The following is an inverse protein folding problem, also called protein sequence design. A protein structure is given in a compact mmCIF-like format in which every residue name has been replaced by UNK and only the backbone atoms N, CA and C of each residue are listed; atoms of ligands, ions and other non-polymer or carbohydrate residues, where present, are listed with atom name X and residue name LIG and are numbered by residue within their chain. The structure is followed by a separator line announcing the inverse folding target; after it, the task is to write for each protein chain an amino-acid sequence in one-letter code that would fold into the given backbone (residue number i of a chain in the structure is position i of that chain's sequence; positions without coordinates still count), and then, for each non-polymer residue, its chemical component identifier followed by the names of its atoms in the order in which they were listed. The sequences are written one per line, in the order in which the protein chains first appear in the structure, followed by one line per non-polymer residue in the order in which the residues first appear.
data_IF_296688930366
#
_entry.id   IF_296688930366
#
_cell.length_a   1.000
_cell.length_b   1.000
_cell.length_c   1.000
_cell.angle_alpha   90.00
_cell.angle_beta   90.00
_cell.angle_gamma   90.00
#
_symmetry.space_group_name_H-M   'P 1'
#
loop_
_entity.id
_entity.type
_entity.pdbx_description
1 polymer ?
#
# COMPACT_ATOMS: atom_id res chain seq x y z
N UNK A 1 7.65 -10.55 -7.96
CA UNK A 1 7.89 -9.26 -7.35
C UNK A 1 8.69 -8.92 -6.47
N UNK A 2 9.65 -8.38 -6.09
CA UNK A 2 11.01 -7.81 -6.20
C UNK A 2 11.21 -7.17 -4.69
N UNK A 3 9.75 -7.70 -3.95
CA UNK A 3 9.46 -7.18 -2.54
C UNK A 3 9.80 -5.52 -2.50
N UNK A 4 9.55 -4.65 -3.27
CA UNK A 4 10.32 -3.32 -2.99
C UNK A 4 8.81 -2.38 -2.52
N UNK A 5 7.64 -3.23 -2.62
CA UNK A 5 6.12 -2.46 -2.09
C UNK A 5 6.39 -2.80 -0.39
N UNK A 6 6.26 -2.07 0.54
CA UNK A 6 6.37 -1.90 1.58
C UNK A 6 5.12 -1.76 2.47
N UNK A 7 4.57 -0.63 1.14
CA UNK A 7 3.55 0.13 2.06
C UNK A 7 2.20 -0.01 0.64
N UNK A 8 0.73 0.07 1.54
CA UNK A 8 -0.77 0.24 -0.01
C UNK A 8 -1.51 1.67 0.79
N UNK A 9 -2.19 2.34 0.57
CA UNK A 9 -3.34 3.23 0.49
C UNK A 9 -4.39 2.51 -0.06
N UNK A 10 -5.33 2.95 0.55
CA UNK A 10 -6.73 2.67 0.35
C UNK A 10 -7.80 3.69 1.04
N UNK A 11 -8.31 4.36 0.18
CA UNK A 11 -9.69 4.99 0.59
C UNK A 11 -10.75 4.01 1.73
N UNK A 12 -10.69 2.72 1.93
CA UNK A 12 -11.36 1.99 2.82
C UNK A 12 -10.56 1.61 3.79
N UNK A 13 -10.54 1.37 4.96
CA UNK A 13 -10.07 0.54 5.92
C UNK A 13 -10.23 -0.90 5.26
N UNK A 14 -8.87 -1.57 5.77
CA UNK A 14 -8.94 -2.81 4.81
C UNK A 14 -9.29 -3.47 6.33
N UNK A 15 -9.67 -4.50 6.20
CA UNK A 15 -9.94 -5.69 7.23
C UNK A 15 -8.67 -6.48 7.59
N UNK A 16 -7.71 -5.90 7.86
CA UNK A 16 -6.21 -6.36 8.49
C UNK A 16 -6.19 -5.71 9.48
N UNK A 17 -4.90 -6.78 10.25
CA UNK A 17 -4.93 -5.85 11.77
C UNK A 17 -3.18 -5.87 12.02
N UNK A 18 -2.65 -4.97 12.54
CA UNK A 18 -1.77 -4.98 12.55
C UNK A 18 -0.75 -5.77 13.74
N UNK A 19 -0.05 -6.30 12.87
CA UNK A 19 1.34 -7.50 13.53
C UNK A 19 0.57 -8.97 13.02
N UNK A 20 -0.69 -8.71 12.10
CA UNK A 20 -0.91 -10.12 11.74
C UNK A 20 -0.29 -10.26 10.14
N UNK A 21 -0.05 -11.92 10.23
CA UNK A 21 0.38 -12.36 8.60
C UNK A 21 -0.88 -12.54 8.16
N UNK A 22 -1.34 -11.97 6.64
CA UNK A 22 -1.69 -12.51 5.82
C UNK A 22 -0.54 -13.37 4.31
N UNK A 23 -1.63 -14.10 3.88
CA UNK A 23 -1.12 -14.85 2.56
C UNK A 23 -1.04 -13.82 1.56
N UNK A 24 -0.49 -14.05 0.15
CA UNK A 24 -0.26 -13.11 -0.92
C UNK A 24 -1.26 -13.50 -1.83
N UNK A 25 -2.38 -13.20 -2.26
CA UNK A 25 -2.94 -13.68 -3.61
C UNK A 25 -3.27 -12.56 -4.48
N UNK A 26 -2.90 -13.21 -5.76
CA UNK A 26 -3.37 -12.42 -6.65
C UNK A 26 -4.28 -13.52 -7.76
N UNK A 27 -5.50 -12.52 -7.56
CA UNK A 27 -6.95 -13.40 -8.22
C UNK A 27 -7.10 -14.61 -7.57
N UNK A 28 -7.39 -15.75 -7.57
CA UNK A 28 -7.17 -17.04 -7.45
C UNK A 28 -6.13 -17.64 -7.13
N UNK A 29 -4.87 -17.06 -7.40
CA UNK A 29 -3.89 -18.00 -7.05
C UNK A 29 -3.13 -17.13 -5.72
N UNK A 30 -2.67 -18.00 -4.68
CA UNK A 30 -2.21 -17.75 -3.60
C UNK A 30 -0.60 -17.86 -4.12
N UNK A 31 0.15 -17.13 -4.08
CA UNK A 31 1.75 -16.51 -4.31
C UNK A 31 2.51 -17.67 -3.14
N UNK A 32 3.78 -17.75 -3.15
CA UNK A 32 5.14 -18.29 -2.40
C UNK A 32 5.24 -17.15 -1.42
N UNK A 33 4.60 -17.09 0.10
CA UNK A 33 4.96 -15.54 0.36
C UNK A 33 3.89 -15.32 1.43
N UNK A 34 4.38 -14.45 2.79
CA UNK A 34 3.23 -14.07 3.49
C UNK A 34 3.45 -12.00 3.81
N UNK A 35 2.58 -10.96 4.12
CA UNK A 35 2.61 -10.16 4.05
C UNK A 35 2.42 -10.03 5.86
N UNK A 36 3.60 -9.80 6.42
CA UNK A 36 3.01 -9.14 8.05
C UNK A 36 2.31 -7.69 8.01
N UNK A 37 1.65 -7.74 8.46
CA UNK A 37 0.96 -6.00 8.92
C UNK A 37 1.86 -5.54 9.90
N UNK A 38 2.78 -4.12 9.65
CA UNK A 38 3.28 -3.55 10.56
C UNK A 38 2.32 -2.80 11.53
N UNK A 39 1.86 -1.30 10.70
CA UNK A 39 0.88 -0.80 11.06
C UNK A 39 -0.06 -0.13 10.50
N UNK A 40 -1.19 0.24 10.65
CA UNK A 40 -2.30 1.02 10.06
C UNK A 40 -2.70 2.24 10.75
N UNK A 41 -2.71 3.41 9.63
CA UNK A 41 -3.23 4.28 9.72
C UNK A 41 -3.86 5.46 8.84
N UNK A 42 -4.38 6.31 9.32
CA UNK A 42 -4.70 7.30 8.48
C UNK A 42 -3.55 8.62 8.19
N UNK A 43 -3.40 8.32 6.85
CA UNK A 43 -2.77 10.14 6.46
C UNK A 43 -3.30 10.66 5.59
N UNK A 44 -3.30 11.68 5.06
CA UNK A 44 -3.86 13.13 4.03
C UNK A 44 -3.40 13.08 3.16
N UNK A 45 -3.68 12.66 1.62
CA UNK A 45 -3.13 12.51 0.38
C UNK A 45 -1.92 13.48 0.76
N UNK A 46 -2.41 15.29 0.76
CA UNK A 46 -1.55 15.94 0.56
C UNK A 46 -0.41 15.69 1.20
N UNK A 47 -0.47 15.26 2.48
CA UNK A 47 0.73 15.07 3.49
C UNK A 47 1.54 13.92 2.96
N UNK A 48 1.58 13.43 1.98
CA UNK A 48 2.62 12.38 1.24
C UNK A 48 3.96 12.84 1.22
N UNK A 49 5.00 12.10 1.65
CA UNK A 49 6.34 12.76 1.58
C UNK A 49 6.93 11.66 -0.13
N UNK A 50 8.17 11.88 -0.26
CA UNK A 50 8.99 11.15 -0.99
C UNK A 50 9.37 10.00 -0.70
N UNK A 51 10.04 10.10 0.54
CA UNK A 51 10.17 8.55 1.07
C UNK A 51 8.79 7.36 0.80
N UNK A 52 7.61 8.19 1.16
CA UNK A 52 6.34 7.39 1.03
C UNK A 52 5.95 6.43 -0.11
N UNK A 53 6.48 7.06 -1.45
CA UNK A 53 6.08 7.11 -2.96
C UNK A 53 7.40 5.96 -2.91
N UNK A 54 8.38 5.95 -2.58
CA UNK A 54 9.51 4.89 -2.30
C UNK A 54 8.89 3.35 -1.50
N UNK A 55 8.13 4.02 -0.58
CA UNK A 55 7.43 2.40 0.32
C UNK A 55 6.55 1.78 -0.99
N UNK A 56 5.70 2.65 -1.54
CA UNK A 56 4.90 2.44 -2.57
C UNK A 56 5.11 1.77 -3.71
N UNK A 57 6.55 1.53 -4.04
CA UNK A 57 7.11 1.56 -5.27
C UNK A 57 7.25 2.59 -6.19
N UNK A 58 7.21 3.92 -6.12
CA UNK A 58 7.35 4.61 -6.76
C UNK A 58 8.51 5.58 -6.68
N UNK A 59 8.86 6.38 -7.96
CA UNK A 59 9.86 6.89 -7.56
C UNK A 59 9.68 8.54 -8.01
N UNK A 60 7.98 8.86 -8.28
CA UNK A 60 7.96 9.92 -9.00
C UNK A 60 6.19 10.74 -8.34
N UNK A 61 5.83 11.08 -7.87
CA UNK A 61 4.62 11.82 -7.22
C UNK A 61 3.57 11.60 -8.73
N UNK A 62 3.90 11.88 -9.65
CA UNK A 62 3.19 12.48 -10.78
C UNK A 62 2.92 11.04 -11.59
N UNK A 63 3.26 10.00 -11.64
CA UNK A 63 3.11 8.83 -11.63
C UNK A 63 2.08 8.20 -10.96
N UNK A 64 2.43 8.43 -9.56
CA UNK A 64 1.90 7.90 -8.49
C UNK A 64 0.37 8.37 -8.78
N UNK A 65 0.20 9.93 -8.77
CA UNK A 65 -0.91 10.68 -8.55
C UNK A 65 -1.96 9.67 -10.03
N UNK A 66 -1.04 9.81 -11.30
CA UNK A 66 -1.48 9.33 -12.54
C UNK A 66 -2.70 7.83 -12.20
N UNK A 67 -1.82 6.83 -11.79
CA UNK A 67 -2.19 5.45 -11.37
C UNK A 67 -3.36 5.27 -10.33
N UNK A 68 -3.43 6.75 -8.96
CA UNK A 68 -4.25 6.76 -8.03
C UNK A 68 -5.10 7.82 -8.91
N UNK A 69 -5.51 8.14 -9.92
CA UNK A 69 -6.56 8.62 -10.67
C UNK A 69 -7.24 7.95 -11.84
N UNK A 70 -6.54 7.23 -11.94
CA UNK A 70 -6.75 5.76 -13.11
C UNK A 70 -7.15 4.77 -12.41
N UNK A 71 -7.42 4.41 -10.79
CA UNK A 71 -8.52 3.34 -10.06
C UNK A 71 -9.05 4.32 -9.52
N UNK A 72 -9.10 5.57 -9.00
CA UNK A 72 -10.38 6.02 -8.22
C UNK A 72 -11.17 7.00 -8.67
N UNK A 73 -10.24 7.66 -9.68
CA UNK A 73 -10.97 8.45 -10.81
C UNK A 73 -10.78 9.77 -10.35
N UNK A 74 -10.21 10.54 -9.52
CA UNK A 74 -10.10 11.23 -8.30
C UNK A 74 -9.22 11.52 -7.50
N UNK A 75 -8.59 13.10 -7.85
CA UNK A 75 -7.71 13.04 -7.03
C UNK A 75 -7.88 14.32 -6.12
N UNK A 76 -7.89 14.14 -4.40
CA UNK A 76 -8.37 15.35 -3.71
C UNK A 76 -7.09 15.16 -2.11
N UNK A 77 -6.46 16.06 -2.46
CA UNK A 77 -5.32 16.33 -1.32
C UNK A 77 -5.78 16.56 0.22
N UNK A 78 -7.26 16.80 0.36
CA UNK A 78 -7.87 16.29 1.76
C UNK A 78 -8.04 15.60 2.11
N UNK A 79 -8.43 14.59 1.26
CA UNK A 79 -8.52 12.90 1.32
C UNK A 79 -7.93 12.34 2.26
N UNK A 80 -8.60 12.02 3.35
CA UNK A 80 -7.93 10.84 4.15
C UNK A 80 -7.75 9.61 3.50
N UNK A 81 -6.85 8.89 3.64
CA UNK A 81 -6.27 7.80 3.16
C UNK A 81 -5.87 6.49 4.07
N UNK A 82 -6.05 5.21 4.61
CA UNK A 82 -5.73 4.33 5.06
C UNK A 82 -4.41 3.98 4.46
N UNK A 83 -3.38 4.36 4.87
CA UNK A 83 -1.83 3.56 4.92
C UNK A 83 -1.84 2.14 5.63
N UNK A 84 -1.45 1.19 5.17
CA UNK A 84 -1.22 -0.04 5.84
C UNK A 84 0.52 -0.04 5.19
N UNK A 85 1.29 -0.15 5.95
CA UNK A 85 2.75 -0.62 6.19
C UNK A 85 2.73 -2.13 6.49
N UNK A 86 3.40 -3.07 5.67
CA UNK A 86 3.59 -4.33 5.74
C UNK A 86 5.02 -4.64 5.56
N UNK A 87 5.66 -5.76 5.73
CA UNK A 87 6.84 -6.75 5.08
C UNK A 87 6.32 -7.55 4.63
N UNK A 88 6.82 -7.61 3.29
CA UNK A 88 7.24 -9.00 2.71
C UNK A 88 7.58 -10.17 3.42
N UNK A 89 7.90 -11.75 3.93
CA UNK A 89 8.08 -12.84 4.73
C UNK A 89 8.05 -13.80 3.21
N UNK A 90 9.18 -13.81 2.43
CA UNK A 90 9.32 -14.89 1.53
C UNK A 90 8.93 -16.40 2.36
N UNK A 91 8.46 -17.22 1.55
CA UNK A 91 8.32 -18.35 2.09
C UNK A 91 9.92 -19.04 1.54
N UNK A 92 10.63 -19.79 1.72
CA UNK A 92 11.68 -20.34 1.49
C UNK A 92 11.05 -21.94 1.34
#
# INVERSE_FOLDING_TARGET
MKGEKTMTRRLRKPPVKPNKTYPLRIGNRCLPGEIKIKEIYCQRLGDMKNEDLIKEGFTKFEDFKKDWIEIYRFWDENTNVWVVEFEYLPKE
#
